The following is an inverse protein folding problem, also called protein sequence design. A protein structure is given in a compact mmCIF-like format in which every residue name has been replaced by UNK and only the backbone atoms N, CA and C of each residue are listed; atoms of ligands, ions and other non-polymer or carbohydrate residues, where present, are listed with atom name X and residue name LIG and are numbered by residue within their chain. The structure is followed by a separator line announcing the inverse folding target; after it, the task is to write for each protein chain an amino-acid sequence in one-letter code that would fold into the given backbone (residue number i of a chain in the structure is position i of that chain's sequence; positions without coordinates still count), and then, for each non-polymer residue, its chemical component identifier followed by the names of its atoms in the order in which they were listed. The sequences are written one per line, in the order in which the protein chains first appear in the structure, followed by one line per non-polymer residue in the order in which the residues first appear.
data_IF_352786940983
#
_entry.id   IF_352786940983
#
_cell.length_a   1.000
_cell.length_b   1.000
_cell.length_c   1.000
_cell.angle_alpha   90.00
_cell.angle_beta   90.00
_cell.angle_gamma   90.00
#
_symmetry.space_group_name_H-M   'P 1'
#
loop_
_entity.id
_entity.type
_entity.pdbx_description
1 polymer ?
#
# COMPACT_ATOMS: atom_id res chain seq x y z
N UNK A 1 -2.00 -52.46 11.61
CA UNK A 1 -0.85 -51.09 12.24
C UNK A 1 -0.06 -50.60 11.06
N UNK A 2 -0.43 -51.22 9.52
CA UNK A 2 0.26 -50.45 8.13
C UNK A 2 -0.62 -49.15 7.83
N UNK A 3 -2.17 -49.39 7.60
CA UNK A 3 -3.42 -48.62 7.05
C UNK A 3 -3.34 -47.37 8.11
N UNK A 4 -3.40 -47.55 9.80
CA UNK A 4 -3.32 -46.65 10.54
C UNK A 4 -2.21 -45.12 10.34
N UNK A 5 -0.95 -45.80 10.09
CA UNK A 5 0.42 -45.11 9.29
C UNK A 5 0.15 -44.23 8.27
N UNK A 6 -0.76 -44.87 7.40
CA UNK A 6 -0.95 -44.18 6.16
C UNK A 6 -1.92 -43.32 6.02
N UNK A 7 -2.60 -43.46 7.20
CA UNK A 7 -4.03 -42.38 7.43
C UNK A 7 -3.50 -41.67 7.94
N UNK A 8 -2.72 -41.66 9.04
CA UNK A 8 -2.07 -40.81 9.75
C UNK A 8 -0.99 -39.39 9.10
N UNK A 9 -0.12 -40.68 7.99
CA UNK A 9 0.63 -39.64 6.69
C UNK A 9 -0.08 -38.83 6.16
N UNK A 10 -1.68 -39.33 5.91
CA UNK A 10 -2.66 -38.56 5.09
C UNK A 10 -2.66 -37.31 5.46
N UNK A 11 -3.19 -37.53 7.22
CA UNK A 11 -3.69 -36.46 7.66
C UNK A 11 -2.87 -35.31 8.00
N UNK A 12 -1.64 -35.49 8.23
CA UNK A 12 -0.74 -34.63 8.12
C UNK A 12 -0.10 -33.87 6.92
N UNK A 13 -0.64 -34.44 5.81
CA UNK A 13 -0.32 -34.14 4.31
C UNK A 13 -1.15 -32.81 4.13
N UNK A 14 -2.56 -33.02 4.74
CA UNK A 14 -3.48 -32.12 4.43
C UNK A 14 -3.18 -30.96 5.33
N UNK A 15 -2.92 -31.11 6.66
CA UNK A 15 -2.64 -30.12 7.79
C UNK A 15 -1.63 -29.12 6.98
N UNK A 16 -0.67 -29.69 5.83
CA UNK A 16 0.83 -28.73 5.87
C UNK A 16 -0.11 -28.14 4.07
N UNK A 17 -0.69 -28.26 3.73
CA UNK A 17 -1.39 -27.93 2.71
C UNK A 17 -2.36 -26.82 2.85
N UNK A 18 -2.89 -26.70 4.28
CA UNK A 18 -4.21 -25.61 4.15
C UNK A 18 -3.31 -24.70 5.24
N UNK A 19 -2.22 -24.57 5.58
CA UNK A 19 -1.38 -23.91 6.24
C UNK A 19 -0.45 -23.06 5.01
N UNK A 20 -0.94 -23.03 4.27
CA UNK A 20 -0.14 -22.42 2.94
C UNK A 20 -0.69 -21.07 2.30
N UNK A 21 -1.76 -20.43 2.88
CA UNK A 21 -2.20 -19.43 2.10
C UNK A 21 -1.98 -18.12 3.48
N UNK A 22 -0.79 -17.96 3.15
CA UNK A 22 -0.34 -16.68 3.95
C UNK A 22 -0.59 -15.28 3.10
N UNK A 23 -1.12 -14.50 2.62
CA UNK A 23 -1.32 -13.26 1.58
C UNK A 23 -0.29 -12.38 2.23
N UNK A 24 0.82 -12.06 1.61
CA UNK A 24 1.58 -11.13 1.79
C UNK A 24 1.40 -9.73 1.20
N UNK A 25 2.29 -8.82 1.71
CA UNK A 25 1.54 -7.47 0.70
C UNK A 25 2.14 -7.44 -0.68
N UNK A 26 1.47 -6.79 -1.70
CA UNK A 26 1.69 -7.01 -2.68
C UNK A 26 3.31 -6.56 -2.80
N UNK A 27 4.15 -6.68 -3.73
CA UNK A 27 5.49 -6.82 -3.96
C UNK A 27 5.71 -5.33 -5.01
N UNK A 28 6.45 -4.24 -4.77
CA UNK A 28 6.36 -2.84 -5.41
C UNK A 28 6.39 -1.45 -4.89
N UNK A 29 5.91 -1.89 -3.74
CA UNK A 29 5.63 -0.60 -2.65
C UNK A 29 7.31 -0.58 -2.15
N UNK A 30 7.30 1.10 -2.29
CA UNK A 30 8.92 1.46 -1.62
C UNK A 30 8.10 1.89 0.32
N UNK A 31 9.15 1.14 1.19
CA UNK A 31 8.96 1.71 2.41
C UNK A 31 10.53 2.11 2.83
N UNK A 32 11.09 2.21 2.22
CA UNK A 32 12.79 2.84 2.48
C UNK A 32 12.91 4.47 2.19
N UNK A 33 12.98 4.92 3.02
CA UNK A 33 13.02 6.26 2.62
C UNK A 33 14.07 6.92 2.20
N UNK A 34 15.18 6.30 2.14
CA UNK A 34 16.48 6.54 1.23
C UNK A 34 16.11 6.61 -0.05
N UNK A 35 14.71 5.84 -1.06
CA UNK A 35 14.60 5.33 -2.28
C UNK A 35 13.55 6.36 -1.96
N UNK A 36 13.30 7.08 -1.78
CA UNK A 36 12.37 8.48 -1.82
C UNK A 36 12.72 9.69 -3.14
N UNK A 37 12.32 9.64 -4.18
CA UNK A 37 12.95 11.03 -5.33
C UNK A 37 12.52 11.80 -4.43
N UNK A 38 13.49 13.19 -4.88
CA UNK A 38 12.92 14.50 -4.83
C UNK A 38 11.99 14.79 -5.64
N UNK A 39 11.22 15.65 -5.09
CA UNK A 39 10.08 16.21 -5.68
C UNK A 39 9.50 17.46 -5.18
N UNK A 40 9.26 18.95 -6.16
CA UNK A 40 8.60 20.01 -5.69
C UNK A 40 7.41 20.02 -5.73
N UNK A 41 6.32 20.14 -4.89
CA UNK A 41 4.71 20.23 -5.25
C UNK A 41 5.00 21.95 -5.58
N UNK A 42 3.27 21.98 -5.97
CA UNK A 42 3.08 22.92 -6.88
C UNK A 42 2.51 23.88 -6.00
N UNK A 43 2.37 25.30 -5.36
CA UNK A 43 2.13 25.82 -4.79
C UNK A 43 1.01 25.99 -4.31
N UNK A 44 0.37 25.24 -3.42
CA UNK A 44 -1.41 25.55 -3.07
C UNK A 44 -1.76 27.11 -3.45
N UNK A 45 -0.59 28.25 -2.74
CA UNK A 45 -1.64 29.19 -3.24
C UNK A 45 -0.91 30.24 -4.42
N UNK A 46 -0.91 29.92 -5.39
CA UNK A 46 -0.47 30.21 -6.60
C UNK A 46 -1.71 29.52 -7.09
N UNK A 47 -2.51 30.62 -7.75
CA UNK A 47 -4.10 30.03 -9.16
C UNK A 47 -3.05 29.23 -10.26
N UNK A 48 -4.36 28.93 -10.85
CA UNK A 48 -3.70 28.20 -12.28
C UNK A 48 -3.25 29.39 -12.99
N UNK A 49 -3.23 31.19 -13.03
CA UNK A 49 -3.38 31.79 -14.22
C UNK A 49 -2.19 32.16 -13.46
N UNK A 50 -1.42 32.08 -12.38
CA UNK A 50 -0.21 32.85 -11.77
C UNK A 50 -0.22 33.45 -10.91
N UNK A 51 -1.59 34.24 -10.21
CA UNK A 51 -1.90 34.96 -9.26
C UNK A 51 -1.71 34.50 -8.25
N UNK A 52 -1.34 35.08 -6.85
CA UNK A 52 -1.21 34.59 -5.56
C UNK A 52 -2.28 34.77 -4.57
N UNK A 53 -2.74 33.76 -4.31
CA UNK A 53 -4.18 34.00 -3.21
C UNK A 53 -3.32 34.32 -1.58
N UNK A 54 -3.57 35.31 -1.64
CA UNK A 54 -3.45 36.22 -0.21
C UNK A 54 -4.34 36.00 0.55
N UNK A 55 -5.42 35.88 0.74
CA UNK A 55 -6.54 36.02 1.44
C UNK A 55 -7.46 34.93 1.39
N UNK A 56 -8.36 34.75 2.61
CA UNK A 56 -9.38 33.59 2.94
C UNK A 56 -10.30 33.78 1.79
N UNK A 57 -10.74 34.93 1.16
CA UNK A 57 -11.98 34.81 0.62
C UNK A 57 -11.59 35.04 -0.83
N UNK A 58 -10.02 34.93 -1.50
CA UNK A 58 -9.67 34.53 -3.01
C UNK A 58 -9.41 33.12 -2.75
N UNK A 59 -9.16 32.49 -1.78
CA UNK A 59 -9.09 31.41 -1.66
C UNK A 59 -10.35 29.93 -1.61
N UNK A 60 -11.56 30.85 -1.26
CA UNK A 60 -12.93 30.39 -0.95
C UNK A 60 -13.59 30.04 -2.22
N UNK A 61 -13.56 31.47 -3.04
CA UNK A 61 -13.98 32.01 -4.05
C UNK A 61 -13.50 31.12 -5.29
N UNK A 62 -11.69 30.98 -5.53
CA UNK A 62 -11.21 30.60 -6.62
C UNK A 62 -10.21 29.76 -6.89
N UNK A 63 -9.87 29.21 -5.70
CA UNK A 63 -8.56 28.35 -5.47
C UNK A 63 -9.29 26.85 -4.97
N UNK A 64 -10.16 26.69 -4.24
CA UNK A 64 -10.27 25.71 -2.97
C UNK A 64 -11.72 24.83 -4.21
#
# INVERSE_FOLDING_TARGET
MRFQRLADCSLFILLIVTASSVFAQPQGFNYDESKVPTFTLPDPLVLTNGDIVVDAKTWQEKRR
#
